data_IF_275665695543
#
_entry.id   IF_275665695543
#
_cell.length_a   1.000
_cell.length_b   1.000
_cell.length_c   1.000
_cell.angle_alpha   90.00
_cell.angle_beta   90.00
_cell.angle_gamma   90.00
#
_symmetry.space_group_name_H-M   'P 1'
#
loop_
_entity.id
_entity.type
_entity.pdbx_description
1 polymer ?
#
# COMPACT_ATOMS: atom_id res chain seq x y z
N UNK A 1 -15.97 -48.32 15.33
CA UNK A 1 -16.46 -48.30 14.01
C UNK A 1 -15.37 -47.38 13.26
N UNK A 2 -14.81 -48.02 12.45
CA UNK A 2 -13.44 -47.49 11.51
C UNK A 2 -14.11 -46.41 10.53
N UNK A 3 -13.47 -45.29 10.27
CA UNK A 3 -13.89 -44.44 9.63
C UNK A 3 -13.48 -44.43 8.03
N UNK A 4 -14.92 -44.76 7.65
CA UNK A 4 -14.89 -45.12 5.99
C UNK A 4 -13.83 -43.95 4.78
N UNK A 5 -13.64 -44.64 3.61
CA UNK A 5 -13.05 -44.19 2.69
C UNK A 5 -13.66 -42.41 2.60
N UNK A 6 -14.95 -42.17 2.40
CA UNK A 6 -15.42 -41.59 1.94
C UNK A 6 -15.21 -39.90 3.56
N UNK A 7 -15.53 -40.43 4.41
CA UNK A 7 -14.89 -39.58 5.48
C UNK A 7 -13.73 -38.93 5.32
N UNK A 8 -12.40 -39.48 5.05
CA UNK A 8 -11.17 -38.84 4.59
C UNK A 8 -11.15 -38.34 3.42
N UNK A 9 -12.08 -38.51 2.14
CA UNK A 9 -11.64 -37.70 1.53
C UNK A 9 -12.87 -36.45 1.60
N UNK A 10 -13.71 -36.47 2.45
CA UNK A 10 -14.01 -35.11 2.76
C UNK A 10 -13.39 -34.09 3.74
N UNK A 11 -12.83 -35.03 5.00
CA UNK A 11 -11.93 -34.17 5.73
C UNK A 11 -10.78 -34.02 5.02
N UNK A 12 -10.46 -34.38 4.29
CA UNK A 12 -8.59 -34.13 3.53
C UNK A 12 -9.48 -32.46 2.71
N UNK A 13 -10.58 -33.17 1.44
CA UNK A 13 -11.44 -31.69 0.76
C UNK A 13 -11.12 -30.50 1.69
N UNK A 14 -11.98 -30.65 2.97
CA UNK A 14 -12.06 -29.51 4.05
C UNK A 14 -11.06 -28.62 4.45
N UNK A 15 -10.14 -29.70 4.40
CA UNK A 15 -8.38 -29.63 4.54
C UNK A 15 -8.03 -28.25 3.89
N UNK A 16 -7.69 -28.65 2.78
CA UNK A 16 -7.60 -28.07 1.35
C UNK A 16 -8.20 -27.05 1.38
N UNK A 17 -9.47 -26.91 1.46
CA UNK A 17 -10.59 -25.42 1.47
C UNK A 17 -10.18 -24.41 2.74
N UNK A 18 -9.47 -25.10 3.98
CA UNK A 18 -9.09 -24.14 4.87
C UNK A 18 -7.90 -23.24 4.69
N UNK A 19 -7.21 -23.40 3.33
CA UNK A 19 -5.63 -23.30 3.02
C UNK A 19 -5.84 -21.83 2.21
N UNK A 20 -7.15 -21.27 1.92
CA UNK A 20 -6.95 -20.39 1.28
C UNK A 20 -6.80 -18.73 1.91
N UNK A 21 -5.94 -19.01 1.68
CA UNK A 21 -4.61 -17.55 1.61
C UNK A 21 -4.90 -16.07 3.23
N UNK A 22 -3.90 -16.36 3.64
CA UNK A 22 -3.98 -14.58 4.64
C UNK A 22 -4.05 -13.69 3.86
N UNK A 23 -5.16 -13.27 3.48
CA UNK A 23 -4.56 -11.72 2.89
C UNK A 23 -3.98 -10.63 4.29
N UNK A 24 -2.89 -10.44 3.49
CA UNK A 24 -2.30 -9.29 3.94
C UNK A 24 -2.56 -7.85 4.23
N UNK A 25 -3.69 -7.61 4.92
CA UNK A 25 -4.33 -6.05 5.43
C UNK A 25 -3.06 -4.82 5.52
N UNK A 26 -2.94 -4.59 3.89
CA UNK A 26 -1.89 -3.41 3.80
C UNK A 26 -2.75 -1.98 4.05
N UNK A 27 -2.24 -1.12 4.79
CA UNK A 27 -2.73 0.12 5.02
C UNK A 27 -1.90 1.21 3.40
N UNK A 28 -3.25 2.32 3.60
CA UNK A 28 -2.91 2.88 2.24
C UNK A 28 -2.38 4.66 2.58
N UNK A 29 -1.66 4.95 2.75
CA UNK A 29 -1.50 6.66 2.67
C UNK A 29 -1.14 7.02 1.26
N UNK A 30 -1.82 8.24 1.31
CA UNK A 30 -1.67 9.02 0.13
C UNK A 30 -1.34 10.84 0.43
N UNK A 31 -0.54 11.40 -0.25
CA UNK A 31 0.21 12.51 0.01
C UNK A 31 1.02 13.02 -0.76
N UNK A 32 1.51 14.21 -0.54
CA UNK A 32 2.78 14.56 -1.34
C UNK A 32 4.16 14.63 -0.93
N UNK A 33 5.13 14.18 -1.90
CA UNK A 33 5.68 13.61 -1.78
C UNK A 33 7.20 15.00 -1.47
N UNK A 34 7.59 14.93 -0.50
CA UNK A 34 8.60 15.60 0.40
C UNK A 34 9.75 15.71 -0.45
N UNK A 35 10.07 14.47 -0.30
CA UNK A 35 11.63 14.04 -0.55
C UNK A 35 11.44 12.52 -1.03
N UNK A 36 12.61 12.21 -1.73
CA UNK A 36 13.18 10.95 -1.86
C UNK A 36 14.11 10.61 -2.44
N UNK A 37 14.68 9.96 -1.25
CA UNK A 37 16.37 9.66 -0.86
C UNK A 37 16.39 7.95 -1.37
N UNK A 38 17.23 7.98 -2.25
CA UNK A 38 17.23 6.71 -3.36
C UNK A 38 18.22 6.15 -2.61
N UNK A 39 19.63 6.53 -1.56
CA UNK A 39 20.90 6.14 -1.16
C UNK A 39 20.00 5.29 0.31
N UNK A 40 19.39 5.82 0.79
CA UNK A 40 18.72 5.30 2.16
C UNK A 40 17.14 4.68 1.79
N UNK A 41 16.62 4.40 0.97
CA UNK A 41 15.46 3.93 0.39
C UNK A 41 14.19 4.11 1.07
N UNK A 42 14.34 6.05 1.29
CA UNK A 42 12.83 6.35 1.96
C UNK A 42 12.03 7.51 1.24
N UNK A 43 11.19 7.59 1.36
CA UNK A 43 10.22 8.27 0.63
C UNK A 43 9.27 9.65 1.91
N UNK A 44 9.66 10.49 2.00
CA UNK A 44 8.98 11.16 2.80
C UNK A 44 7.77 12.05 2.38
N UNK A 45 6.72 11.85 3.08
CA UNK A 45 4.93 11.74 2.35
C UNK A 45 4.70 13.03 3.43
N UNK A 46 3.96 14.24 3.10
CA UNK A 46 3.04 14.87 3.92
C UNK A 46 1.82 14.24 3.45
N UNK A 47 1.09 13.56 4.38
CA UNK A 47 -0.06 12.75 4.32
C UNK A 47 -1.20 14.01 4.26
N UNK A 48 -2.17 13.41 3.29
CA UNK A 48 -3.37 14.55 2.83
C UNK A 48 -4.43 13.53 3.68
N UNK A 49 -5.96 13.96 4.07
CA UNK A 49 -6.88 13.38 4.13
C UNK A 49 -7.66 12.86 3.18
N UNK A 50 -8.85 12.32 3.15
CA UNK A 50 -10.08 11.69 2.09
C UNK A 50 -11.25 12.90 1.83
N UNK A 51 -11.00 14.49 2.37
CA UNK A 51 -11.94 15.43 1.90
C UNK A 51 -11.11 15.41 0.57
N UNK A 52 -11.80 15.19 -0.35
CA UNK A 52 -11.90 15.28 -1.89
C UNK A 52 -12.78 16.38 -2.51
N UNK A 53 -12.42 17.33 -3.25
CA UNK A 53 -12.97 18.32 -4.12
C UNK A 53 -12.26 18.80 -5.34
N UNK A 54 -13.05 19.74 -6.02
CA UNK A 54 -12.66 19.62 -6.98
C UNK A 54 -11.35 20.87 -7.16
N UNK A 55 -11.12 21.75 -6.13
CA UNK A 55 -10.17 22.57 -5.98
C UNK A 55 -8.87 21.28 -5.68
N UNK A 56 -9.57 20.46 -4.45
CA UNK A 56 -8.56 19.42 -3.91
C UNK A 56 -8.87 18.02 -3.98
N UNK A 57 -8.33 17.83 -5.74
CA UNK A 57 -8.93 16.23 -5.95
C UNK A 57 -8.23 15.41 -5.37
N UNK A 58 -7.41 15.12 -4.87
CA UNK A 58 -6.52 14.27 -4.04
C UNK A 58 -6.47 14.93 -2.07
N UNK A 59 -7.48 14.99 -1.83
CA UNK A 59 -7.11 15.49 -0.52
C UNK A 59 -6.67 17.21 -0.16
N UNK A 60 -7.06 17.18 0.60
CA UNK A 60 -6.10 18.62 1.98
C UNK A 60 -5.18 17.87 2.54
N UNK A 61 -3.60 18.73 2.55
CA UNK A 61 -3.10 18.45 3.51
C UNK A 61 -3.47 18.38 4.84
N UNK A 62 -3.00 17.51 5.83
CA UNK A 62 -3.16 17.65 7.12
C UNK A 62 -1.87 17.88 7.92
N UNK A 63 -1.21 18.25 7.46
CA UNK A 63 0.66 18.21 7.97
C UNK A 63 1.14 17.47 8.54
N UNK A 64 0.92 16.34 8.60
CA UNK A 64 1.39 15.06 8.80
C UNK A 64 2.46 14.63 8.35
N UNK A 65 4.04 14.61 8.56
CA UNK A 65 4.73 14.06 7.78
C UNK A 65 5.28 12.59 8.18
N UNK A 66 5.33 11.48 7.25
CA UNK A 66 5.29 10.50 7.57
C UNK A 66 6.66 9.87 6.54
N UNK A 67 7.73 8.71 6.95
CA UNK A 67 8.94 8.44 6.31
C UNK A 67 8.54 6.70 5.82
N UNK A 68 8.69 6.23 4.91
CA UNK A 68 8.43 4.99 4.60
C UNK A 68 9.14 4.43 3.77
N UNK A 69 9.85 3.21 4.33
CA UNK A 69 11.02 2.20 3.83
C UNK A 69 10.15 2.05 2.31
N UNK A 70 11.22 1.97 1.21
CA UNK A 70 10.69 1.76 -0.10
C UNK A 70 11.44 0.53 -0.60
N UNK A 71 12.36 0.09 0.27
CA UNK A 71 13.54 -0.80 -0.06
C UNK A 71 12.99 -2.24 -0.55
N UNK A 72 11.63 -2.99 -0.61
CA UNK A 72 11.42 -3.72 -1.10
C UNK A 72 9.75 -3.22 -2.03
N UNK A 73 10.07 -2.02 -2.58
CA UNK A 73 8.75 -1.78 -2.81
C UNK A 73 8.49 -1.36 -4.49
N UNK A 74 7.45 -1.78 -4.91
CA UNK A 74 7.18 -1.92 -6.36
C UNK A 74 6.85 -0.47 -6.34
N UNK A 75 8.12 0.55 -7.08
CA UNK A 75 7.68 1.83 -7.59
C UNK A 75 7.33 2.26 -9.06
N UNK A 76 6.13 2.54 -9.35
CA UNK A 76 5.56 2.86 -10.06
C UNK A 76 6.87 3.97 -11.16
N UNK A 77 5.88 4.92 -11.77
CA UNK A 77 6.41 6.45 -12.29
C UNK A 77 7.72 7.04 -11.03
N UNK A 78 8.39 7.03 -11.21
CA UNK A 78 9.54 7.20 -10.19
C UNK A 78 8.92 9.02 -9.43
N UNK A 79 8.97 8.78 -8.58
CA UNK A 79 8.26 9.46 -7.19
C UNK A 79 9.18 11.15 -7.83
N UNK A 80 9.22 12.93 -8.09
CA UNK A 80 9.82 13.76 -7.28
C UNK A 80 8.69 14.33 -5.90
N UNK A 81 9.92 15.34 -5.68
CA UNK A 81 9.01 16.19 -4.59
C UNK A 81 8.11 16.98 -5.19
N UNK A 82 6.86 16.99 -4.77
CA UNK A 82 5.47 17.62 -5.40
C UNK A 82 4.82 17.39 -6.00
N UNK A 83 5.23 15.54 -6.25
CA UNK A 83 4.15 14.91 -6.67
C UNK A 83 3.42 14.23 -5.55
N UNK A 84 2.27 14.09 -5.96
CA UNK A 84 1.02 13.23 -4.90
C UNK A 84 1.53 11.61 -5.47
N UNK A 85 1.36 10.82 -4.08
CA UNK A 85 1.50 9.86 -4.35
C UNK A 85 0.62 8.96 -3.33
N UNK A 86 0.49 7.72 -3.90
CA UNK A 86 -0.02 6.68 -2.75
C UNK A 86 0.58 5.81 -2.93
N UNK A 87 0.87 5.24 -1.33
CA UNK A 87 1.47 4.54 -1.02
C UNK A 87 0.62 3.44 0.07
N UNK A 88 0.85 2.09 -0.79
CA UNK A 88 0.19 0.64 -0.05
C UNK A 88 1.55 0.28 1.07
N UNK A 89 0.85 0.17 2.01
CA UNK A 89 2.59 0.31 3.15
C UNK A 89 1.94 -0.99 4.26
N UNK A 90 2.97 -1.57 4.94
CA UNK A 90 2.67 -2.35 6.63
C UNK A 90 3.27 -1.93 7.58
N UNK A 91 3.20 -1.83 8.80
CA UNK A 91 4.16 -2.01 9.90
C UNK A 91 4.85 -2.57 10.54
N UNK A 92 6.16 -2.26 10.04
CA UNK A 92 7.66 -3.46 10.61
C UNK A 92 8.07 -2.14 11.46
N UNK A 93 8.47 -3.46 12.54
CA UNK A 93 9.08 -2.95 13.73
C UNK A 93 9.13 -1.38 14.04
N UNK A 94 10.10 -1.20 13.60
CA UNK A 94 10.88 0.71 13.38
C UNK A 94 10.52 1.58 12.33
N UNK A 95 9.51 0.88 11.24
CA UNK A 95 9.20 1.76 9.91
C UNK A 95 8.16 1.44 9.10
N UNK A 96 7.60 2.20 7.99
CA UNK A 96 6.14 2.05 7.26
C UNK A 96 6.69 1.52 6.15
N UNK A 97 6.70 -0.19 5.90
CA UNK A 97 7.52 -0.30 4.64
C UNK A 97 6.39 -0.64 3.75
N UNK A 98 6.85 0.41 2.76
CA UNK A 98 6.16 0.31 1.57
C UNK A 98 5.79 -0.87 0.83
N UNK A 99 4.71 -1.65 0.25
CA UNK A 99 4.49 -2.53 -0.83
C UNK A 99 4.61 -1.90 -2.16
N UNK A 100 3.89 -0.94 -2.44
CA UNK A 100 3.53 -0.12 -3.49
C UNK A 100 3.53 1.23 -3.63
N UNK A 101 4.32 1.86 -4.63
CA UNK A 101 4.51 3.26 -4.65
C UNK A 101 3.58 3.59 -5.73
N UNK A 102 2.39 4.39 -5.51
CA UNK A 102 2.06 4.77 -7.37
C UNK A 102 1.71 6.25 -6.96
N UNK A 103 2.36 7.29 -8.28
CA UNK A 103 2.69 8.87 -8.81
C UNK A 103 1.06 8.80 -9.22
N UNK A 104 0.28 9.40 -8.18
CA UNK A 104 -1.05 9.74 -8.60
C UNK A 104 -1.49 10.60 -9.86
N UNK A 105 -0.11 12.02 -9.23
CA UNK A 105 -0.71 13.30 -9.98
C UNK A 105 -0.02 13.10 -11.52
N UNK A 106 1.13 12.44 -11.50
CA UNK A 106 1.65 11.90 -13.03
C UNK A 106 0.98 10.73 -14.24
N UNK A 107 -0.11 9.61 -13.19
CA UNK A 107 -1.14 9.00 -14.06
C UNK A 107 -2.09 9.41 -13.81
N UNK A 108 -2.74 10.75 -13.27
CA UNK A 108 -3.93 11.36 -13.54
C UNK A 108 -4.44 11.94 -15.03
N UNK A 109 -5.59 11.17 -15.73
CA UNK A 109 -5.71 11.56 -16.64
C UNK A 109 -6.70 12.99 -16.80
N UNK A 110 -7.14 13.12 -16.02
CA UNK A 110 -7.86 14.23 -15.79
C UNK A 110 -6.68 15.24 -15.89
N UNK A 111 -6.35 15.68 -16.65
CA UNK A 111 -5.03 16.48 -17.01
C UNK A 111 -4.62 16.31 -18.36
N UNK A 112 -5.62 15.35 -18.96
CA UNK A 112 -4.97 15.51 -20.53
C UNK A 112 -6.31 15.85 -21.27
#
# INVERSE_FOLDING_TARGET
>A
MKPNKLFYLTFFAISVALMVGSATAAEVSQGKCIDYDRGTHQITLEEYDLQFSDEHPYGMSTGVQTVFDVTDAMIGIAPEPGDILRLAWVPKAEAKSALRVMNVSKQDLRKK
#
